data_IF_899829791460
#
_entry.id   IF_899829791460
#
_cell.length_a   1.000
_cell.length_b   1.000
_cell.length_c   1.000
_cell.angle_alpha   90.00
_cell.angle_beta   90.00
_cell.angle_gamma   90.00
#
_symmetry.space_group_name_H-M   'P 1'
#
loop_
_entity.id
_entity.type
_entity.pdbx_description
1 polymer ?
#
# COMPACT_ATOMS: atom_id res chain seq x y z
N UNK A 1 -18.66 -7.30 11.92
CA UNK A 1 -17.60 -8.29 10.99
C UNK A 1 -16.96 -9.01 12.03
N UNK A 2 -15.82 -8.33 12.64
CA UNK A 2 -15.28 -9.00 13.67
C UNK A 2 -14.99 -8.00 14.71
N UNK A 3 -14.68 -8.87 16.03
CA UNK A 3 -14.14 -8.05 17.40
C UNK A 3 -12.69 -7.70 17.08
N UNK A 4 -12.31 -6.81 18.44
CA UNK A 4 -10.69 -6.53 18.70
C UNK A 4 -10.36 -7.68 19.30
N UNK A 5 -10.62 -9.04 19.38
CA UNK A 5 -9.68 -9.63 19.75
C UNK A 5 -9.65 -10.59 18.74
N UNK A 6 -10.02 -10.33 17.33
CA UNK A 6 -9.76 -11.37 16.44
C UNK A 6 -8.68 -10.65 15.60
N UNK A 7 -7.99 -9.36 15.15
CA UNK A 7 -7.39 -8.39 14.92
C UNK A 7 -5.60 -9.83 14.99
N UNK A 8 -5.67 -10.00 13.89
CA UNK A 8 -4.40 -10.84 13.90
C UNK A 8 -3.31 -9.92 12.62
N UNK A 9 -3.69 -9.07 12.26
CA UNK A 9 -2.63 -8.47 10.88
C UNK A 9 -3.23 -6.79 11.20
N UNK A 10 -2.34 -6.14 11.11
CA UNK A 10 -2.02 -5.21 10.69
C UNK A 10 -1.54 -4.32 9.65
N UNK A 11 -2.37 -3.77 8.60
CA UNK A 11 -1.85 -2.74 7.85
C UNK A 11 -1.92 -0.79 8.17
N UNK A 12 -0.59 -0.67 8.27
CA UNK A 12 -0.02 0.40 9.37
C UNK A 12 0.61 1.48 7.72
N UNK A 13 0.07 2.71 7.57
CA UNK A 13 0.74 4.01 7.16
C UNK A 13 1.44 4.99 8.34
N UNK A 14 2.58 4.98 8.52
CA UNK A 14 3.56 5.57 9.58
C UNK A 14 3.25 6.91 9.05
N UNK A 15 3.27 7.34 7.85
CA UNK A 15 3.02 8.66 7.26
C UNK A 15 2.83 8.94 5.76
N UNK A 16 2.21 10.11 5.61
CA UNK A 16 1.67 10.15 4.62
C UNK A 16 3.23 11.15 2.97
N UNK A 17 3.98 11.03 3.96
CA UNK A 17 5.17 12.14 2.93
C UNK A 17 5.94 11.09 2.25
N UNK A 18 6.48 10.95 1.11
CA UNK A 18 7.47 10.43 0.36
C UNK A 18 8.36 11.38 -0.66
N UNK A 19 9.85 11.20 -0.94
CA UNK A 19 10.59 11.59 -1.56
C UNK A 19 9.62 11.42 -3.10
N UNK A 20 9.33 9.95 -3.70
CA UNK A 20 8.87 9.70 -5.24
C UNK A 20 7.61 10.15 -5.14
N UNK A 21 7.72 10.48 -6.67
CA UNK A 21 6.31 10.68 -7.89
C UNK A 21 5.84 10.05 -8.44
N UNK A 22 5.87 8.58 -8.26
CA UNK A 22 5.20 7.84 -8.96
C UNK A 22 3.95 8.19 -9.49
N UNK A 23 3.65 7.85 -10.95
CA UNK A 23 2.17 9.00 -11.70
C UNK A 23 0.89 8.11 -10.91
N UNK A 24 1.07 6.95 -10.63
CA UNK A 24 -0.47 6.58 -10.62
C UNK A 24 -0.33 6.80 -8.55
N UNK A 25 0.84 7.02 -7.83
CA UNK A 25 0.65 7.60 -6.38
C UNK A 25 -0.74 8.82 -6.30
N UNK A 26 -1.78 8.15 -5.23
CA UNK A 26 -2.40 9.08 -5.00
C UNK A 26 -2.40 10.39 -4.58
N UNK A 27 -1.13 10.23 -4.03
CA UNK A 27 -0.61 11.15 -2.97
C UNK A 27 -0.38 13.03 -4.57
N UNK A 28 -0.12 12.73 -5.60
CA UNK A 28 0.02 13.65 -6.49
C UNK A 28 -0.90 13.16 -7.61
N UNK A 29 -0.71 14.38 -8.35
CA UNK A 29 -1.85 14.22 -9.68
C UNK A 29 -0.55 14.12 -10.97
N UNK A 30 -0.83 12.42 -11.06
CA UNK A 30 -0.23 11.72 -12.60
C UNK A 30 1.41 12.13 -12.02
N UNK A 31 1.90 11.88 -11.10
CA UNK A 31 3.07 12.21 -10.57
C UNK A 31 4.04 13.60 -10.70
N UNK A 32 2.84 14.91 -10.65
CA UNK A 32 2.98 16.55 -11.46
C UNK A 32 2.88 16.84 -9.35
N UNK A 33 1.83 17.82 -9.47
CA UNK A 33 1.22 18.85 -8.51
C UNK A 33 1.00 17.64 -7.10
N UNK A 34 1.02 18.03 -6.16
CA UNK A 34 0.46 17.43 -4.96
C UNK A 34 -0.99 17.36 -5.05
N UNK A 35 -1.70 16.45 -4.51
CA UNK A 35 -3.53 16.10 -4.85
C UNK A 35 -3.52 17.44 -3.45
N UNK A 36 -4.47 18.06 -3.59
CA UNK A 36 -4.70 19.11 -2.88
C UNK A 36 -5.99 18.41 -1.72
N UNK A 37 -6.40 17.47 -1.72
CA UNK A 37 -7.19 16.77 -1.11
C UNK A 37 -5.90 15.51 0.28
N UNK A 38 -4.89 15.87 0.21
CA UNK A 38 -3.54 15.07 0.93
C UNK A 38 -2.88 16.35 2.10
N UNK A 39 -3.21 16.10 3.31
CA UNK A 39 -2.90 16.49 4.48
C UNK A 39 -1.65 15.48 5.24
N UNK A 40 -0.92 15.95 5.07
CA UNK A 40 0.83 15.25 5.51
C UNK A 40 0.68 15.00 7.25
N UNK A 41 0.70 13.84 7.27
CA UNK A 41 0.86 12.96 8.52
C UNK A 41 2.29 12.40 8.67
N UNK A 42 2.80 12.56 9.62
CA UNK A 42 3.51 11.35 10.31
C UNK A 42 3.40 10.93 11.79
N UNK A 43 3.57 9.83 11.99
CA UNK A 43 3.24 9.07 13.38
C UNK A 43 4.64 8.56 14.02
N UNK A 44 4.80 9.55 15.31
CA UNK A 44 5.49 9.07 16.65
C UNK A 44 5.58 8.03 17.53
N UNK A 45 6.84 7.49 17.98
CA UNK A 45 6.57 6.65 18.35
C UNK A 45 5.64 6.42 20.06
N UNK A 46 5.47 8.13 20.56
CA UNK A 46 4.62 7.92 21.38
C UNK A 46 3.15 8.14 21.69
N UNK A 47 3.10 8.21 20.12
CA UNK A 47 1.76 8.41 19.50
C UNK A 47 1.14 6.80 18.76
N UNK A 48 1.79 5.64 18.54
CA UNK A 48 2.21 4.92 17.79
C UNK A 48 2.04 3.56 19.42
N UNK A 49 2.87 3.64 19.92
CA UNK A 49 2.47 3.13 21.24
C UNK A 49 0.67 3.62 22.27
N UNK A 50 0.41 4.60 22.25
CA UNK A 50 -0.46 5.25 22.70
C UNK A 50 -2.07 4.46 21.73
N UNK A 51 -1.65 4.32 20.30
CA UNK A 51 -2.82 3.56 19.36
C UNK A 51 -2.67 2.16 20.11
N UNK A 52 -1.55 1.66 19.66
CA UNK A 52 -1.37 -0.20 19.79
C UNK A 52 -0.40 -0.33 20.91
N UNK A 53 -0.94 -0.79 22.30
CA UNK A 53 -0.67 -0.82 24.08
C UNK A 53 -0.28 -2.26 23.65
N UNK A 54 0.48 -2.76 24.48
CA UNK A 54 1.68 -3.76 24.47
C UNK A 54 0.84 -5.13 24.65
N UNK A 55 -0.59 -5.05 25.08
CA UNK A 55 -1.45 -6.23 24.97
C UNK A 55 -1.83 -6.60 23.88
N UNK A 56 -2.72 -5.20 23.10
CA UNK A 56 -2.89 -5.35 21.63
C UNK A 56 -2.34 -6.30 20.61
N UNK A 57 -0.60 -5.42 20.77
CA UNK A 57 0.49 -6.05 19.68
C UNK A 57 0.75 -7.65 20.11
N UNK A 58 0.71 -7.85 21.56
CA UNK A 58 0.43 -9.41 21.82
C UNK A 58 0.04 -10.39 20.79
N UNK A 59 -1.38 -9.83 20.61
CA UNK A 59 -1.98 -10.68 19.90
C UNK A 59 -1.88 -10.60 18.36
N UNK A 60 -1.00 -9.70 17.30
CA UNK A 60 -0.85 -9.66 16.56
C UNK A 60 0.42 -10.96 15.82
N UNK A 61 0.01 -10.96 14.83
CA UNK A 61 0.82 -12.18 13.93
C UNK A 61 1.52 -11.40 12.74
N UNK A 62 0.81 -10.36 12.50
CA UNK A 62 1.49 -9.84 11.00
C UNK A 62 1.39 -8.26 11.56
N UNK A 63 2.47 -7.72 10.79
CA UNK A 63 2.61 -6.20 10.65
C UNK A 63 3.03 -5.50 9.33
N UNK A 64 2.66 -4.93 8.52
CA UNK A 64 2.66 -4.72 7.10
C UNK A 64 2.48 -2.93 7.31
N UNK A 65 4.15 -2.54 6.93
CA UNK A 65 3.89 -1.00 7.03
C UNK A 65 4.09 -0.76 5.78
N UNK A 66 3.13 -0.03 5.17
CA UNK A 66 3.19 0.42 3.83
C UNK A 66 1.71 1.54 3.15
N UNK A 67 2.21 2.38 3.23
CA UNK A 67 1.31 3.40 2.97
C UNK A 67 0.51 3.68 1.47
N UNK A 68 -0.75 4.00 1.49
CA UNK A 68 -1.36 4.92 0.23
C UNK A 68 -0.87 6.10 -0.64
N UNK A 69 -0.48 6.30 0.05
CA UNK A 69 0.09 7.85 0.20
C UNK A 69 1.63 7.46 0.63
N UNK A 70 2.55 7.76 1.69
CA UNK A 70 3.52 7.70 1.94
C UNK A 70 4.18 6.27 1.82
N UNK A 71 5.70 6.68 2.06
CA UNK A 71 6.51 5.63 2.41
C UNK A 71 7.49 5.37 3.35
N UNK A 72 7.45 4.62 4.48
CA UNK A 72 8.02 4.34 5.76
C UNK A 72 9.64 4.72 6.19
N UNK A 73 9.99 4.83 5.05
CA UNK A 73 11.66 5.12 4.26
C UNK A 73 12.18 6.83 5.25
N UNK A 74 10.88 7.89 4.71
CA UNK A 74 11.18 8.74 4.99
C UNK A 74 10.60 9.29 6.49
N UNK A 75 9.90 8.35 7.16
CA UNK A 75 9.54 8.53 8.69
C UNK A 75 10.62 8.85 9.70
N UNK A 76 10.46 9.57 10.82
CA UNK A 76 11.76 9.77 12.12
C UNK A 76 11.59 8.09 12.53
N UNK A 77 10.45 7.89 13.09
CA UNK A 77 10.60 6.45 13.80
C UNK A 77 10.27 5.20 13.64
N UNK A 78 10.69 5.28 12.11
CA UNK A 78 10.22 3.51 11.71
C UNK A 78 10.97 2.57 12.41
N UNK A 79 12.45 3.24 12.66
CA UNK A 79 13.26 1.82 13.38
C UNK A 79 12.52 1.64 15.04
N UNK A 80 12.33 2.90 15.65
CA UNK A 80 12.09 2.72 16.85
C UNK A 80 10.78 1.80 17.09
N UNK A 81 9.54 2.21 15.98
CA UNK A 81 8.47 1.51 15.71
C UNK A 81 8.61 -0.16 15.93
N UNK A 82 9.39 -0.70 14.65
CA UNK A 82 9.38 -1.73 14.48
C UNK A 82 10.65 -2.85 16.19
N UNK A 83 11.60 -2.14 16.58
CA UNK A 83 11.88 -2.40 17.63
C UNK A 83 10.88 -2.59 18.88
N UNK A 84 10.03 -1.62 18.57
CA UNK A 84 8.95 -2.01 20.14
C UNK A 84 8.24 -3.09 19.67
N UNK A 85 7.98 -3.30 18.20
CA UNK A 85 6.75 -4.38 18.04
C UNK A 85 7.56 -5.64 17.89
N UNK A 86 9.29 -5.33 17.54
CA UNK A 86 9.95 -6.81 17.61
C UNK A 86 10.03 -7.01 19.28
N UNK A 87 10.26 -6.28 20.28
CA UNK A 87 10.11 -6.38 21.92
C UNK A 87 9.14 -6.75 21.93
N UNK A 88 7.58 -6.36 22.22
CA UNK A 88 6.54 -6.99 22.43
C UNK A 88 6.30 -8.44 22.16
N UNK A 89 6.50 -8.46 20.76
CA UNK A 89 5.71 -9.86 19.84
C UNK A 89 7.46 -10.46 19.32
N UNK A 90 7.90 -11.38 19.73
CA UNK A 90 9.11 -11.66 19.13
C UNK A 90 8.71 -12.88 18.33
N UNK A 91 7.63 -13.26 17.70
CA UNK A 91 7.29 -14.07 16.74
C UNK A 91 6.46 -13.25 15.64
N UNK A 92 6.06 -12.17 15.75
CA UNK A 92 5.33 -11.47 14.82
C UNK A 92 6.14 -11.34 13.51
N UNK A 93 5.51 -11.80 12.21
CA UNK A 93 5.88 -11.35 10.88
C UNK A 93 6.02 -10.22 10.86
N UNK A 94 6.82 -9.00 10.43
CA UNK A 94 6.97 -7.58 10.19
C UNK A 94 7.38 -7.49 8.87
N UNK A 95 6.90 -6.71 8.07
CA UNK A 95 6.95 -6.43 6.69
C UNK A 95 7.09 -4.62 6.23
N UNK A 96 7.79 -4.19 5.77
CA UNK A 96 7.56 -3.26 5.18
C UNK A 96 7.91 -2.86 3.62
N UNK A 97 7.16 -2.44 2.71
CA UNK A 97 7.10 -1.90 1.59
C UNK A 97 7.55 -0.48 1.28
N UNK A 98 8.36 -0.59 0.20
CA UNK A 98 9.50 0.71 0.55
C UNK A 98 9.83 0.94 -0.86
N UNK A 99 10.04 2.60 -1.96
CA UNK A 99 10.83 2.50 -2.97
C UNK A 99 12.22 2.31 -2.49
N UNK A 100 12.71 2.42 -1.52
CA UNK A 100 14.58 2.02 -0.92
C UNK A 100 15.67 2.96 -1.67
N UNK A 101 14.97 4.37 -2.34
CA UNK A 101 15.86 5.25 -2.36
C UNK A 101 16.02 6.71 -1.61
N UNK A 102 16.91 5.96 -0.32
CA UNK A 102 16.87 6.92 0.84
C UNK A 102 17.49 5.87 2.15
N UNK A 103 17.81 6.62 3.45
CA UNK A 103 18.28 5.96 4.38
C UNK A 103 20.41 6.00 4.10
N UNK A 104 20.77 5.94 5.10
CA UNK A 104 22.35 5.34 5.32
C UNK A 104 22.49 3.81 5.53
N UNK A 105 23.18 3.19 5.23
CA UNK A 105 23.69 1.43 5.50
C UNK A 105 23.44 0.93 6.86
N UNK A 106 23.44 2.08 7.87
CA UNK A 106 23.45 1.74 9.15
C UNK A 106 21.64 1.20 9.62
N UNK A 107 20.75 2.10 8.87
CA UNK A 107 19.15 2.15 8.81
C UNK A 107 19.19 0.79 8.29
N UNK A 108 19.69 0.24 7.18
CA UNK A 108 19.55 -0.96 6.42
C UNK A 108 19.95 -2.32 7.48
N UNK A 109 20.92 -2.24 7.59
CA UNK A 109 21.50 -3.07 8.89
C UNK A 109 20.62 -3.22 10.12
N UNK A 110 20.13 -2.15 10.76
CA UNK A 110 19.36 -2.32 12.13
C UNK A 110 17.93 -3.11 11.91
N UNK A 111 17.37 -2.50 10.02
CA UNK A 111 16.50 -3.66 9.71
C UNK A 111 16.15 -4.73 9.53
N UNK A 112 17.48 -5.37 9.06
CA UNK A 112 17.79 -6.82 8.64
C UNK A 112 17.97 -7.32 10.05
N UNK A 113 18.58 -6.75 11.51
CA UNK A 113 18.61 -7.47 12.85
C UNK A 113 17.31 -7.34 13.40
N UNK A 114 16.28 -6.37 13.35
CA UNK A 114 14.88 -6.54 13.32
C UNK A 114 13.98 -7.60 12.94
N UNK A 115 14.69 -8.12 11.96
CA UNK A 115 14.18 -9.30 10.95
C UNK A 115 12.57 -8.62 10.46
N UNK A 116 12.81 -7.50 9.93
CA UNK A 116 11.73 -6.75 8.97
C UNK A 116 12.30 -7.74 7.86
N UNK A 117 11.07 -8.06 7.05
CA UNK A 117 11.15 -8.41 5.06
C UNK A 117 10.78 -6.86 4.83
N UNK A 118 11.66 -6.97 3.63
CA UNK A 118 11.64 -5.69 3.07
C UNK A 118 11.14 -6.15 1.44
N UNK A 119 10.23 -5.24 1.20
CA UNK A 119 9.31 -5.39 -0.57
C UNK A 119 10.20 -3.69 -0.81
N UNK A 120 11.17 -3.91 -1.65
CA UNK A 120 11.84 -2.67 -2.52
C UNK A 120 11.16 -2.74 -3.61
N UNK A 121 10.52 -1.57 -4.28
CA UNK A 121 9.54 -1.33 -5.37
C UNK A 121 10.87 -1.03 -6.33
N UNK A 122 10.87 -1.96 -7.63
CA UNK A 122 11.57 -1.42 -8.31
C UNK A 122 10.89 -2.05 -9.63
N UNK A 123 10.80 -0.54 -10.81
CA UNK A 123 10.10 -1.28 -11.69
C UNK A 123 11.21 -1.09 -13.76
N UNK A 124 11.97 -1.66 -13.38
CA UNK A 124 13.13 -1.99 -14.51
C UNK A 124 14.19 -1.62 -14.14
N UNK A 125 15.28 -2.01 -15.51
CA UNK A 125 16.66 -1.55 -14.71
C UNK A 125 16.86 0.39 -15.03
N UNK A 126 18.34 0.56 -15.02
CA UNK A 126 18.44 1.96 -14.36
C UNK A 126 17.84 2.48 -15.31
N UNK A 127 18.26 2.20 -16.42
CA UNK A 127 17.24 2.99 -17.82
C UNK A 127 16.08 3.41 -17.42
N UNK A 128 15.21 2.64 -17.31
CA UNK A 128 13.44 2.61 -17.27
C UNK A 128 13.15 2.56 -15.43
N UNK A 129 13.63 2.28 -14.87
CA UNK A 129 13.32 2.40 -13.47
C UNK A 129 12.23 3.89 -13.40
N UNK A 130 13.20 5.07 -13.26
CA UNK A 130 12.98 6.28 -13.26
C UNK A 130 11.55 6.58 -14.01
N UNK A 131 11.58 6.06 -15.07
CA UNK A 131 10.18 6.49 -15.75
C UNK A 131 8.99 6.39 -15.12
N UNK A 132 8.70 5.51 -14.23
CA UNK A 132 7.51 5.43 -13.30
C UNK A 132 8.26 6.08 -11.65
N UNK A 133 9.36 5.23 -11.56
CA UNK A 133 9.89 5.62 -9.81
C UNK A 133 10.61 6.95 -10.22
N UNK A 134 9.87 8.02 -9.87
CA UNK A 134 10.43 9.31 -10.50
C UNK A 134 10.64 10.19 -9.20
N UNK A 135 12.14 10.58 -9.14
CA UNK A 135 12.51 11.51 -8.10
C UNK A 135 13.05 10.21 -6.71
N UNK A 136 13.81 9.01 -7.52
CA UNK A 136 14.12 7.99 -6.84
C UNK A 136 15.51 7.66 -8.07
N UNK A 137 16.85 7.23 -7.29
CA UNK A 137 17.63 7.13 -8.03
C UNK A 137 18.12 5.06 -7.74
N UNK A 138 17.87 4.76 -8.83
CA UNK A 138 18.21 3.37 -8.83
C UNK A 138 19.38 2.76 -8.33
N UNK A 139 20.70 3.53 -8.62
CA UNK A 139 21.78 3.16 -8.05
C UNK A 139 21.69 3.13 -6.26
N UNK A 140 20.84 3.85 -5.63
CA UNK A 140 20.73 3.97 -4.83
C UNK A 140 20.03 2.74 -4.28
N UNK A 141 19.00 2.27 -4.94
CA UNK A 141 18.29 1.12 -4.38
C UNK A 141 18.86 -0.11 -4.31
N UNK A 142 19.57 -0.20 -5.30
CA UNK A 142 20.55 -1.18 -5.37
C UNK A 142 21.33 -1.42 -4.11
N UNK A 143 22.16 -0.43 -4.24
CA UNK A 143 23.19 -0.65 -3.14
C UNK A 143 22.65 -0.55 -2.12
N UNK A 144 21.07 -0.07 -1.35
CA UNK A 144 20.68 0.06 -0.09
C UNK A 144 20.25 -1.77 -0.08
N UNK A 145 19.28 -2.28 -1.23
CA UNK A 145 18.92 -4.27 -1.02
C UNK A 145 20.18 -4.54 -0.86
N UNK A 146 21.33 -4.50 -1.76
CA UNK A 146 22.85 -5.58 -1.61
C UNK A 146 22.83 -5.71 0.10
N UNK A 147 22.92 -3.95 0.62
CA UNK A 147 23.18 -3.64 2.05
C UNK A 147 22.21 -4.73 3.10
N UNK A 148 21.46 -4.36 2.88
CA UNK A 148 20.18 -4.97 3.34
C UNK A 148 20.42 -6.39 4.02
N UNK A 149 20.39 -7.32 2.44
CA UNK A 149 20.38 -8.94 2.26
C UNK A 149 21.97 -9.18 2.78
N UNK A 150 23.05 -8.63 2.36
CA UNK A 150 24.72 -8.79 3.49
C UNK A 150 24.28 -8.71 4.34
N UNK A 151 23.61 -7.53 5.29
CA UNK A 151 23.10 -8.01 7.20
C UNK A 151 22.11 -9.38 7.23
N UNK A 152 22.13 -10.17 6.37
CA UNK A 152 20.85 -11.38 6.43
C UNK A 152 19.14 -10.61 6.59
N UNK A 153 18.88 -9.73 5.74
CA UNK A 153 17.97 -9.22 5.77
C UNK A 153 17.00 -9.86 4.57
N UNK A 154 15.46 -10.70 4.40
CA UNK A 154 14.75 -11.17 3.61
C UNK A 154 14.11 -10.18 2.85
N UNK A 155 14.88 -9.86 1.81
CA UNK A 155 14.40 -8.72 0.60
C UNK A 155 13.73 -9.35 -0.33
N UNK A 156 12.41 -8.70 -1.04
CA UNK A 156 11.56 -9.12 -2.24
C UNK A 156 11.55 -7.95 -3.05
N UNK A 157 11.87 -8.55 -4.42
CA UNK A 157 11.53 -7.38 -5.41
C UNK A 157 10.06 -7.44 -5.90
N UNK A 158 9.28 -6.31 -5.92
CA UNK A 158 8.00 -6.52 -6.65
C UNK A 158 8.60 -5.24 -7.87
N UNK A 159 8.05 -5.58 -9.18
CA UNK A 159 7.90 -5.04 -10.33
C UNK A 159 6.76 -4.73 -10.82
N UNK A 160 6.03 -3.43 -11.12
CA UNK A 160 5.32 -3.07 -11.75
C UNK A 160 5.60 -2.77 -13.15
N UNK A 161 4.99 -3.87 -13.92
CA UNK A 161 5.16 -4.00 -15.41
C UNK A 161 4.49 -3.37 -16.66
N UNK A 162 4.87 -2.35 -17.52
CA UNK A 162 4.30 -0.95 -18.50
C UNK A 162 4.99 -1.85 -19.49
N UNK A 163 4.66 -0.75 -20.69
CA UNK A 163 4.80 -1.18 -21.92
C UNK A 163 6.57 -1.07 -22.04
N UNK A 164 6.88 0.12 -21.20
CA UNK A 164 8.09 0.70 -21.26
C UNK A 164 9.21 -0.44 -20.67
N UNK A 165 9.25 -1.37 -19.98
CA UNK A 165 9.95 -1.66 -19.09
C UNK A 165 9.19 -3.57 -18.90
N UNK A 166 8.47 -4.02 -19.91
CA UNK A 166 8.24 -4.72 -20.26
C UNK A 166 9.26 -6.09 -20.77
N UNK A 167 10.06 -5.32 -21.46
CA UNK A 167 11.42 -6.00 -22.04
C UNK A 167 12.48 -6.40 -21.30
N UNK A 168 12.11 -5.65 -20.17
CA UNK A 168 13.52 -5.93 -19.33
C UNK A 168 13.04 -7.49 -17.77
N UNK A 169 11.87 -7.82 -17.75
CA UNK A 169 11.30 -8.70 -16.61
C UNK A 169 12.63 -9.54 -16.34
N UNK A 170 13.03 -10.16 -17.84
CA UNK A 170 13.69 -11.71 -17.12
C UNK A 170 14.97 -10.78 -16.60
N UNK A 171 15.83 -9.92 -17.49
CA UNK A 171 16.73 -9.28 -16.91
C UNK A 171 16.79 -8.66 -15.64
N UNK A 172 15.72 -8.19 -14.67
CA UNK A 172 15.51 -7.88 -14.17
C UNK A 172 15.58 -9.47 -12.79
N UNK A 173 14.70 -10.36 -13.00
CA UNK A 173 14.22 -11.26 -12.41
C UNK A 173 15.23 -12.13 -11.76
N UNK A 174 16.45 -12.13 -13.15
CA UNK A 174 17.93 -12.86 -13.05
C UNK A 174 18.69 -11.87 -12.21
N UNK A 175 19.09 -10.56 -12.45
CA UNK A 175 19.70 -9.75 -11.36
C UNK A 175 18.72 -9.79 -9.94
N UNK A 176 17.75 -10.02 -9.95
CA UNK A 176 17.23 -10.30 -8.47
C UNK A 176 17.41 -11.81 -7.70
N UNK A 177 18.11 -12.74 -8.39
CA UNK A 177 18.50 -13.93 -8.08
C UNK A 177 20.01 -13.39 -7.82
N UNK A 178 20.59 -12.79 -8.75
CA UNK A 178 22.21 -12.83 -8.37
C UNK A 178 21.91 -12.05 -7.26
N UNK A 179 21.20 -10.94 -7.06
CA UNK A 179 21.65 -10.18 -5.56
C UNK A 179 21.42 -10.78 -4.70
N UNK A 180 20.75 -11.83 -4.74
CA UNK A 180 20.09 -13.04 -3.44
C UNK A 180 19.11 -12.28 -2.72
N UNK A 181 17.95 -11.37 -3.72
CA UNK A 181 16.38 -11.69 -2.88
C UNK A 181 15.55 -12.95 -3.14
N UNK A 182 14.79 -12.82 -1.83
CA UNK A 182 14.26 -14.05 -1.43
C UNK A 182 12.81 -14.49 -2.78
N UNK A 183 12.44 -12.93 -3.73
CA UNK A 183 11.44 -13.40 -4.31
C UNK A 183 11.20 -12.28 -4.92
N UNK A 184 11.29 -12.43 -6.40
CA UNK A 184 10.94 -11.78 -7.68
C UNK A 184 9.46 -11.92 -7.87
N UNK A 185 8.31 -10.67 -7.90
CA UNK A 185 7.05 -10.70 -7.99
C UNK A 185 6.84 -9.48 -9.01
N UNK A 186 6.06 -9.90 -10.43
CA UNK A 186 5.80 -9.80 -11.40
C UNK A 186 4.56 -8.99 -11.08
N UNK A 187 4.34 -7.86 -10.94
CA UNK A 187 2.80 -6.91 -11.24
C UNK A 187 2.54 -6.56 -12.15
N UNK A 188 1.52 -6.19 -12.77
CA UNK A 188 0.21 -5.73 -13.74
C UNK A 188 -0.35 -4.35 -13.04
N UNK A 189 -1.00 -3.68 -13.87
CA UNK A 189 -1.70 -2.51 -13.41
C UNK A 189 -2.83 -2.15 -14.15
N UNK A 190 -4.54 -2.29 -14.04
CA UNK A 190 -4.73 -1.95 -14.98
C UNK A 190 -5.74 -0.19 -14.74
N UNK A 191 -4.82 0.31 -13.71
CA UNK A 191 -4.87 2.17 -13.56
C UNK A 191 -4.89 3.23 -14.52
N UNK A 192 -5.53 2.74 -15.94
CA UNK A 192 -4.88 3.59 -17.60
C UNK A 192 -6.53 4.41 -17.43
N UNK A 193 -6.19 5.27 -18.04
CA UNK A 193 -7.58 6.24 -18.13
C UNK A 193 -7.38 5.99 -19.91
N UNK A 194 -8.37 5.96 -20.14
CA UNK A 194 -8.35 5.66 -22.24
C UNK A 194 -6.89 4.96 -22.81
N UNK A 195 -6.65 4.29 -21.97
CA UNK A 195 -5.41 3.38 -22.15
C UNK A 195 -3.89 3.88 -22.08
N UNK A 196 -3.96 5.06 -21.62
CA UNK A 196 -2.75 4.96 -21.12
C UNK A 196 -2.87 6.15 -19.65
N UNK A 197 -1.38 6.57 -19.18
CA UNK A 197 -1.46 7.44 -18.38
C UNK A 197 -0.51 8.91 -18.67
N UNK A 198 -1.20 9.80 -18.54
CA UNK A 198 0.15 10.87 -18.67
C UNK A 198 0.87 11.35 -17.50
N UNK A 199 1.65 11.30 -18.05
CA UNK A 199 3.09 12.08 -16.66
C UNK A 199 3.31 13.33 -16.77
N UNK A 200 2.75 14.37 -15.16
CA UNK A 200 3.04 15.41 -15.26
C UNK A 200 4.27 16.05 -14.14
N UNK A 201 5.02 17.53 -14.99
CA UNK A 201 5.55 17.99 -14.09
C UNK A 201 4.82 18.55 -12.97
N UNK A 202 5.46 19.16 -12.11
CA UNK A 202 5.46 19.86 -10.94
C UNK A 202 4.33 21.19 -11.21
N UNK A 203 4.59 21.93 -12.49
CA UNK A 203 3.48 22.33 -12.91
C UNK A 203 2.16 22.50 -13.33
N UNK A 204 2.27 21.06 -13.61
CA UNK A 204 1.26 19.97 -14.32
C UNK A 204 0.69 20.31 -15.53
N UNK A 205 2.06 19.88 -16.25
CA UNK A 205 2.11 19.97 -17.72
C UNK A 205 2.73 18.60 -17.95
N UNK A 206 1.96 18.43 -19.26
CA UNK A 206 2.69 16.82 -19.89
C UNK A 206 4.03 16.59 -20.01
N UNK A 207 4.63 15.73 -19.59
CA UNK A 207 6.33 15.44 -20.16
C UNK A 207 6.13 13.96 -20.30
N UNK A 208 5.77 13.04 -20.17
CA UNK A 208 5.77 11.72 -20.84
C UNK A 208 4.54 11.37 -20.56
N UNK A 209 4.80 9.90 -21.41
CA UNK A 209 3.11 9.04 -21.60
C UNK A 209 3.77 7.79 -21.16
N UNK A 210 2.74 6.95 -20.22
CA UNK A 210 3.03 5.36 -19.80
C UNK A 210 1.76 4.79 -20.33
N UNK A 211 2.49 3.42 -21.10
CA UNK A 211 1.12 2.85 -21.19
C UNK A 211 0.83 1.49 -20.93
N UNK A 212 0.14 0.54 -20.75
CA UNK A 212 -0.31 -0.81 -20.30
C UNK A 212 0.44 -1.31 -21.14
N UNK A 213 0.72 -3.08 -21.08
CA UNK A 213 1.02 -3.77 -21.86
C UNK A 213 -0.11 -4.56 -22.57
N UNK A 214 0.16 -5.21 -23.32
CA UNK A 214 -0.90 -6.06 -24.01
C UNK A 214 -1.72 -7.43 -23.44
N UNK A 215 -0.81 -7.55 -22.17
CA UNK A 215 -1.54 -8.22 -20.71
C UNK A 215 -2.45 -7.56 -20.36
N UNK A 216 -2.39 -6.44 -19.94
CA UNK A 216 -3.39 -5.26 -19.14
C UNK A 216 -4.24 -4.64 -19.66
N UNK A 217 -3.68 -4.41 -20.84
CA UNK A 217 -5.13 -3.88 -22.19
C UNK A 217 -5.99 -5.01 -21.87
N UNK A 218 -5.97 -6.63 -22.08
CA UNK A 218 -6.81 -7.18 -22.36
C UNK A 218 -7.86 -7.55 -20.57
N UNK A 219 -7.10 -7.55 -19.97
CA UNK A 219 -7.73 -7.47 -18.34
C UNK A 219 -8.54 -6.21 -18.06
N UNK A 220 -8.40 -5.41 -18.79
CA UNK A 220 -9.28 -3.55 -18.30
C UNK A 220 -10.13 -3.84 -19.94
N UNK A 221 -10.11 -4.38 -20.63
CA UNK A 221 -11.37 -5.29 -21.24
C UNK A 221 -12.22 -6.39 -20.87
N UNK A 222 -11.99 -6.85 -20.19
CA UNK A 222 -12.41 -7.99 -19.19
C UNK A 222 -13.04 -7.32 -18.59
N UNK A 223 -12.55 -6.57 -17.74
CA UNK A 223 -12.97 -6.39 -16.34
C UNK A 223 -14.22 -4.93 -17.09
N UNK A 224 -14.47 -4.67 -17.81
CA UNK A 224 -14.94 -3.26 -18.45
C UNK A 224 -16.56 -4.28 -18.78
N UNK A 225 -16.49 -5.26 -19.83
CA UNK A 225 -16.92 -5.96 -20.50
C UNK A 225 -18.20 -7.26 -19.35
N UNK A 226 -17.25 -7.37 -17.82
CA UNK A 226 -18.15 -8.03 -17.17
C UNK A 226 -18.85 -7.33 -16.35
N UNK A 227 -18.41 -5.72 -16.10
CA UNK A 227 -19.04 -4.80 -14.78
C UNK A 227 -20.46 -4.77 -14.75
N UNK A 228 -21.41 -5.32 -15.81
CA UNK A 228 -22.67 -5.19 -16.52
C UNK A 228 -23.29 -6.50 -16.32
N UNK A 229 -22.81 -7.49 -15.83
CA UNK A 229 -23.92 -8.74 -15.84
C UNK A 229 -24.27 -9.44 -14.48
N UNK A 230 -23.12 -9.08 -13.28
CA UNK A 230 -23.20 -9.62 -12.34
C UNK A 230 -23.00 -8.77 -10.82
N UNK A 231 -24.37 -9.16 -10.11
CA UNK A 231 -24.11 -8.61 -8.48
C UNK A 231 -22.97 -9.16 -7.88
N UNK A 232 -21.89 -8.39 -7.35
CA UNK A 232 -20.72 -8.94 -6.82
C UNK A 232 -21.07 -9.62 -5.63
N UNK A 233 -20.51 -10.64 -5.28
CA UNK A 233 -20.51 -11.47 -3.98
C UNK A 233 -19.41 -10.77 -3.42
N UNK A 234 -19.43 -10.51 -2.18
CA UNK A 234 -18.33 -10.13 -1.47
C UNK A 234 -17.49 -10.93 -0.46
N UNK A 235 -15.94 -11.19 -1.31
CA UNK A 235 -15.52 -12.05 0.35
C UNK A 235 -14.44 -11.31 0.30
N UNK A 236 -14.86 -10.75 1.55
CA UNK A 236 -13.78 -9.51 2.32
C UNK A 236 -11.91 -10.10 2.53
N UNK A 237 -11.06 -9.82 2.09
CA UNK A 237 -9.92 -10.00 2.42
C UNK A 237 -8.99 -9.58 3.94
N UNK A 238 -9.67 -8.37 4.31
CA UNK A 238 -9.27 -8.10 5.58
C UNK A 238 -10.25 -9.14 6.60
N UNK A 239 -11.42 -9.12 6.14
CA UNK A 239 -11.88 -10.01 7.17
C UNK A 239 -11.19 -11.82 7.18
N UNK A 240 -11.03 -12.36 6.29
CA UNK A 240 -10.23 -13.41 5.88
C UNK A 240 -8.45 -13.43 6.59
N UNK A 241 -7.90 -12.34 6.63
CA UNK A 241 -6.84 -12.15 7.25
C UNK A 241 -6.93 -11.25 8.61
N UNK A 242 -7.99 -11.46 9.03
CA UNK A 242 -8.19 -10.79 10.65
C UNK A 242 -7.73 -9.05 10.66
N UNK A 243 -7.42 -8.79 9.16
CA UNK A 243 -6.86 -7.63 9.33
C UNK A 243 -7.34 -5.93 9.53
N UNK A 244 -6.83 -5.32 10.01
CA UNK A 244 -7.20 -3.80 9.86
C UNK A 244 -6.13 -2.92 9.36
N UNK A 245 -6.30 -1.68 8.52
CA UNK A 245 -5.72 -0.45 8.15
C UNK A 245 -5.86 0.44 8.65
N UNK A 246 -4.82 1.26 9.34
CA UNK A 246 -4.19 2.53 10.44
C UNK A 246 -4.06 3.63 8.91
N UNK A 247 -4.31 4.45 8.79
CA UNK A 247 -3.56 5.70 8.54
C UNK A 247 -3.31 6.21 9.08
N UNK A 248 -1.97 7.15 8.17
CA UNK A 248 -0.65 8.11 9.25
C UNK A 248 -2.16 9.35 9.96
N UNK A 249 -2.98 10.05 9.51
CA UNK A 249 -3.47 10.41 10.02
C UNK A 249 -4.82 9.84 11.64
N UNK A 250 -4.46 8.65 11.56
CA UNK A 250 -5.25 8.06 12.50
C UNK A 250 -6.20 6.91 12.09
N UNK A 251 -6.54 7.63 10.91
CA UNK A 251 -8.28 6.62 10.01
C UNK A 251 -8.40 5.14 10.75
N UNK A 252 -9.14 4.88 10.89
CA UNK A 252 -9.15 3.07 10.94
C UNK A 252 -10.13 2.41 10.07
N UNK A 253 -9.99 1.46 9.32
CA UNK A 253 -10.64 1.15 8.12
C UNK A 253 -10.42 -0.26 7.98
N UNK A 254 -11.03 -1.16 7.84
CA UNK A 254 -10.87 -2.64 7.19
C UNK A 254 -9.73 -3.32 6.39
N UNK A 255 -9.72 -1.83 5.69
CA UNK A 255 -8.66 -2.00 4.89
C UNK A 255 -8.40 -0.52 3.87
N UNK A 256 -7.12 -0.77 3.30
CA UNK A 256 -6.56 0.34 2.88
C UNK A 256 -7.08 1.27 2.00
N UNK A 257 -8.46 0.43 1.04
CA UNK A 257 -8.84 0.92 -0.14
C UNK A 257 -10.45 1.69 0.69
N UNK A 258 -10.56 1.52 1.55
CA UNK A 258 -11.94 2.40 2.53
C UNK A 258 -11.48 3.57 3.23
N UNK A 259 -9.99 3.74 3.16
CA UNK A 259 -9.29 5.54 3.33
C UNK A 259 -9.51 5.84 2.53
N UNK A 260 -10.76 6.77 2.37
CA UNK A 260 -10.51 7.82 1.17
C UNK A 260 -11.03 9.30 1.54
N UNK A 261 -10.35 9.69 2.29
CA UNK A 261 -9.94 11.15 3.43
C UNK A 261 -10.11 12.07 2.48
N UNK A 262 -8.94 11.46 2.14
CA UNK A 262 -8.24 12.15 1.01
C UNK A 262 -8.38 12.07 -0.94
N UNK A 263 -9.61 12.05 -1.25
CA UNK A 263 -10.36 11.79 -2.01
C UNK A 263 -11.62 12.96 -2.09
N UNK A 264 -11.27 13.63 -3.62
CA UNK A 264 -12.52 15.02 -3.46
C UNK A 264 -13.99 14.53 -2.79
N UNK A 265 -14.41 15.67 -2.01
CA UNK A 265 -15.26 15.59 -1.40
C UNK A 265 -17.26 15.03 -2.39
N UNK A 266 -16.49 15.33 -4.41
CA UNK A 266 -17.43 15.08 -5.49
C UNK A 266 -17.04 13.04 -5.62
N UNK A 267 -15.98 12.87 -5.17
CA UNK A 267 -15.68 11.53 -5.64
C UNK A 267 -16.76 11.01 -5.78
N UNK A 268 -16.93 9.57 -6.34
CA UNK A 268 -18.47 8.97 -6.31
C UNK A 268 -18.12 7.63 -5.42
N UNK A 269 -16.58 7.40 -4.72
CA UNK A 269 -16.68 6.10 -4.16
C UNK A 269 -16.50 6.71 -2.39
N UNK A 270 -16.54 7.90 -2.25
CA UNK A 270 -16.34 9.11 -1.24
C UNK A 270 -18.12 9.68 -0.67
N UNK A 271 -18.63 9.80 -1.43
CA UNK A 271 -20.12 9.80 -1.49
C UNK A 271 -20.77 8.81 -0.90
N UNK A 272 -20.14 7.19 -1.77
CA UNK A 272 -21.32 6.28 -1.33
C UNK A 272 -20.72 5.86 -0.36
N UNK A 273 -19.17 6.26 0.23
CA UNK A 273 -19.00 5.69 1.72
C UNK A 273 -19.31 6.66 2.36
N UNK A 274 -19.70 7.61 2.64
CA UNK A 274 -20.34 8.70 3.49
C UNK A 274 -22.17 8.76 3.33
N UNK A 275 -22.05 8.58 2.76
CA UNK A 275 -23.91 7.79 2.51
C UNK A 275 -24.36 6.73 2.74
N UNK A 276 -22.95 5.53 3.24
CA UNK A 276 -23.76 4.50 4.22
C UNK A 276 -22.79 4.04 5.11
N UNK A 277 -21.80 4.39 5.52
CA UNK A 277 -21.19 4.82 6.68
C UNK A 277 -21.03 5.62 7.25
N UNK A 278 -21.23 7.10 7.19
CA UNK A 278 -21.41 8.59 7.33
C UNK A 278 -19.84 8.59 8.21
N UNK A 279 -19.04 7.93 8.36
CA UNK A 279 -17.95 8.36 9.51
C UNK A 279 -16.60 7.79 8.94
N UNK A 280 -15.46 8.19 8.98
CA UNK A 280 -14.08 7.57 9.40
C UNK A 280 -13.71 7.79 11.02
N UNK A 281 -13.92 6.21 11.65
CA UNK A 281 -13.26 6.48 13.12
C UNK A 281 -11.60 7.08 13.30
N UNK A 282 -11.44 7.17 13.87
CA UNK A 282 -9.93 8.11 14.53
C UNK A 282 -9.05 7.78 15.58
N UNK A 283 -8.20 7.30 15.83
CA UNK A 283 -7.32 6.82 17.27
C UNK A 283 -6.63 8.43 17.67
N UNK A 284 -7.22 9.46 17.23
CA UNK A 284 -6.11 10.14 17.71
C UNK A 284 -7.51 10.96 18.62
N UNK A 285 -8.90 10.55 19.01
CA UNK A 285 -10.49 10.45 19.26
C UNK A 285 -11.05 9.73 19.45
N UNK A 286 -10.35 8.68 19.62
CA UNK A 286 -11.21 7.16 19.85
C UNK A 286 -10.29 6.15 20.01
N UNK A 287 -10.45 5.48 21.17
CA UNK A 287 -9.87 4.01 21.33
C UNK A 287 -10.30 3.17 20.35
N UNK A 288 -9.29 2.13 20.10
CA UNK A 288 -9.37 0.87 19.44
C UNK A 288 -10.94 0.00 20.15
N UNK A 289 -11.20 -0.18 21.42
CA UNK A 289 -12.11 -0.62 22.36
C UNK A 289 -13.51 0.24 21.83
N UNK A 290 -13.76 1.62 21.22
CA UNK A 290 -14.65 2.46 21.25
C UNK A 290 -15.00 2.37 19.85
N UNK A 291 -13.91 2.31 18.77
CA UNK A 291 -14.12 1.91 17.61
C UNK A 291 -15.06 1.03 17.50
N UNK A 292 -14.48 -0.22 18.02
CA UNK A 292 -14.85 -1.65 17.60
C UNK A 292 -15.98 -2.44 18.45
N UNK A 293 -17.14 -1.41 19.15
CA UNK A 293 -17.73 -1.18 20.01
C UNK A 293 -18.83 -0.36 19.47
N UNK A 294 -18.35 0.61 18.34
CA UNK A 294 -19.53 1.23 17.99
C UNK A 294 -20.14 1.19 16.86
N UNK A 295 -19.95 -0.36 16.51
CA UNK A 295 -21.00 -0.78 15.26
C UNK A 295 -20.52 -0.56 13.94
N UNK A 296 -19.00 0.13 13.98
CA UNK A 296 -18.99 0.59 12.48
C UNK A 296 -18.10 -0.51 11.64
N UNK A 297 -17.60 -1.37 12.08
CA UNK A 297 -17.19 -2.42 11.10
C UNK A 297 -18.25 -3.18 10.72
N UNK A 298 -19.95 -3.30 11.50
CA UNK A 298 -21.17 -3.92 11.30
C UNK A 298 -21.61 -3.56 10.02
N UNK A 299 -21.44 -1.81 9.91
CA UNK A 299 -22.19 -0.98 9.20
C UNK A 299 -21.42 -1.68 8.01
N UNK A 300 -19.92 -1.67 7.59
CA UNK A 300 -19.97 -2.01 6.51
C UNK A 300 -19.81 -3.55 6.17
N UNK A 301 -19.82 -4.44 7.11
CA UNK A 301 -20.50 -5.47 6.49
C UNK A 301 -21.90 -5.76 6.05
N UNK A 302 -22.81 -5.05 6.76
CA UNK A 302 -23.93 -5.14 6.53
C UNK A 302 -24.36 -4.10 5.43
N UNK A 303 -23.66 -3.45 4.68
CA UNK A 303 -23.98 -3.08 3.28
C UNK A 303 -23.60 -4.11 2.04
N UNK A 304 -23.11 -5.39 2.51
CA UNK A 304 -21.99 -6.15 1.48
C UNK A 304 -23.62 -7.25 1.03
N UNK A 305 -24.69 -7.36 1.69
CA UNK A 305 -25.65 -8.39 1.46
C UNK A 305 -26.81 -7.11 0.24
N UNK A 306 -26.63 -6.10 -0.09
CA UNK A 306 -27.63 -5.27 -0.46
C UNK A 306 -26.70 -4.71 -1.81
N UNK A 307 -26.45 -3.07 -2.13
CA UNK A 307 -25.73 -2.78 -3.16
C UNK A 307 -24.35 -2.93 -2.64
N UNK A 308 -23.31 -3.09 -1.36
CA UNK A 308 -22.24 -3.12 -1.53
C UNK A 308 -21.68 -1.61 -1.19
N UNK A 309 -20.57 -1.36 -1.11
CA UNK A 309 -19.85 -0.33 -1.11
C UNK A 309 -19.06 -0.18 -2.16
N UNK A 310 -19.17 0.12 -3.07
CA UNK A 310 -18.45 0.25 -4.65
C UNK A 310 -16.67 -0.65 -4.48
N UNK A 311 -16.05 0.40 -3.28
CA UNK A 311 -14.67 -0.46 -3.67
C UNK A 311 -14.81 -1.54 -3.09
N UNK A 312 -15.49 -1.91 -2.27
CA UNK A 312 -16.22 -3.64 -2.00
C UNK A 312 -16.03 -4.45 -3.28
N UNK A 313 -16.98 -3.95 -3.48
CA UNK A 313 -17.47 -4.67 -5.13
C UNK A 313 -16.26 -4.66 -6.27
N UNK A 314 -15.44 -3.82 -5.85
CA UNK A 314 -14.16 -3.89 -6.91
C UNK A 314 -13.46 -4.71 -6.52
N UNK A 315 -12.74 -4.52 -5.17
CA UNK A 315 -11.66 -4.88 -4.83
C UNK A 315 -11.78 -6.41 -4.34
N UNK A 316 -12.71 -7.11 -3.77
CA UNK A 316 -13.51 -8.10 -3.19
C UNK A 316 -14.59 -8.69 -3.67
N UNK A 317 -15.28 -8.25 -4.71
CA UNK A 317 -16.21 -8.82 -5.35
C UNK A 317 -16.05 -10.11 -6.38
N UNK A 318 -16.98 -10.66 -6.54
CA UNK A 318 -17.00 -11.84 -7.94
C UNK A 318 -15.80 -10.97 -9.10
N UNK A 319 -15.96 -10.24 -9.22
CA UNK A 319 -14.78 -9.94 -10.39
C UNK A 319 -13.28 -9.92 -9.86
N UNK A 320 -13.21 -9.76 -8.99
CA UNK A 320 -11.85 -9.91 -8.15
C UNK A 320 -10.85 -11.26 -8.83
N UNK A 321 -11.69 -12.40 -8.92
CA UNK A 321 -11.01 -13.46 -10.00
C UNK A 321 -10.27 -13.07 -10.77
N UNK A 322 -10.88 -12.13 -11.50
CA UNK A 322 -10.23 -11.75 -12.71
C UNK A 322 -8.92 -10.45 -12.59
N UNK A 323 -9.04 -10.03 -11.53
CA UNK A 323 -8.11 -9.03 -10.64
C UNK A 323 -6.95 -9.36 -9.62
N UNK A 324 -7.05 -10.91 -9.59
CA UNK A 324 -6.10 -11.69 -8.31
C UNK A 324 -4.42 -11.51 -9.02
N UNK A 325 -4.51 -11.39 -10.27
CA UNK A 325 -2.92 -10.99 -10.58
C UNK A 325 -2.18 -10.06 -10.38
N UNK A 326 -2.86 -8.66 -9.99
CA UNK A 326 -2.78 -7.71 -10.08
C UNK A 326 -2.08 -6.83 -8.54
N UNK A 327 -2.94 -7.52 -7.65
CA UNK A 327 -2.05 -7.04 -6.03
C UNK A 327 -0.85 -8.06 -5.84
#
# INVERSE_FOLDING_TARGET
MYKITDIRSIHFEITSKCQARCPMCPRRINGGPMNPGVVLHEVDLGTFVNWFPRDFVKQLKHFNMCGNLGDPLVAKDTIEIYRYLRETNPEMTLQMHTNGSGRNKEWWEELASLKVRIVFGIDGLEDTHALYRINTDWNKVIENAKTFIAAGGDARWDMLIFQHNEHQVEACEKLSRELGFSLFMKKHTTRFRDGKLDVLDDNGRPVNILYPTEYSKSVIEKVESAKNEIKPVITCKAVKDSQMYVGANGTVTPCCWLDQEWYPAHAPSRIDYMDKIGMWPNLNVNSLEDIFNSGYFDRISGCWNSTGLKECSKQCGSFDKLNKQFV
#
